data_IF_869041280988
#
_entry.id   IF_869041280988
#
_cell.length_a   1.000
_cell.length_b   1.000
_cell.length_c   1.000
_cell.angle_alpha   90.00
_cell.angle_beta   90.00
_cell.angle_gamma   90.00
#
_symmetry.space_group_name_H-M   'P 1'
#
loop_
_entity.id
_entity.type
_entity.pdbx_description
1 polymer ?
#
# COMPACT_ATOMS: atom_id res chain seq x y z
N UNK A 1 30.12 -41.06 -19.72
CA UNK A 1 28.73 -40.15 -19.64
C UNK A 1 28.37 -40.75 -21.56
N UNK A 2 27.35 -41.25 -21.48
CA UNK A 2 26.57 -40.99 -22.74
C UNK A 2 26.34 -39.69 -23.43
N UNK A 3 27.05 -39.66 -24.98
CA UNK A 3 26.86 -38.19 -25.74
C UNK A 3 25.32 -38.28 -26.35
N UNK A 4 24.67 -39.10 -26.27
CA UNK A 4 23.22 -38.83 -26.65
C UNK A 4 22.67 -38.57 -25.20
N UNK A 5 22.78 -38.81 -24.32
CA UNK A 5 22.33 -38.18 -23.22
C UNK A 5 22.78 -36.67 -22.56
N UNK A 6 23.80 -36.71 -22.65
CA UNK A 6 24.33 -35.26 -22.98
C UNK A 6 24.14 -34.18 -23.89
N UNK A 7 23.44 -34.46 -24.84
CA UNK A 7 23.32 -33.59 -26.00
C UNK A 7 21.55 -33.46 -25.31
N UNK A 8 20.58 -34.56 -25.21
CA UNK A 8 19.37 -34.20 -24.75
C UNK A 8 19.62 -33.05 -23.35
N UNK A 9 19.98 -33.61 -22.81
CA UNK A 9 20.15 -32.78 -21.25
C UNK A 9 20.64 -31.07 -21.84
N UNK A 10 21.23 -30.83 -22.45
CA UNK A 10 21.40 -29.34 -23.40
C UNK A 10 20.45 -29.03 -23.63
N UNK A 11 19.99 -29.49 -24.96
CA UNK A 11 18.84 -29.12 -25.22
C UNK A 11 17.66 -28.94 -24.42
N UNK A 12 17.66 -29.68 -23.49
CA UNK A 12 16.45 -29.31 -22.91
C UNK A 12 17.16 -28.10 -21.68
N UNK A 13 18.23 -28.01 -21.36
CA UNK A 13 18.09 -26.81 -20.63
C UNK A 13 18.65 -25.24 -21.35
N UNK A 14 18.79 -24.99 -22.93
CA UNK A 14 18.65 -24.34 -23.64
C UNK A 14 17.15 -23.73 -23.93
N UNK A 15 16.40 -25.09 -24.31
CA UNK A 15 14.91 -24.78 -24.50
C UNK A 15 14.72 -24.04 -23.32
N UNK A 16 14.71 -24.48 -21.73
CA UNK A 16 14.31 -24.30 -20.69
C UNK A 16 14.62 -22.69 -20.39
N UNK A 17 16.35 -22.23 -20.81
CA UNK A 17 16.70 -21.05 -20.71
C UNK A 17 16.18 -19.97 -21.42
N UNK A 18 15.79 -20.38 -22.71
CA UNK A 18 15.17 -19.57 -24.09
C UNK A 18 13.86 -18.86 -23.56
N UNK A 19 12.99 -20.06 -22.86
CA UNK A 19 11.64 -20.12 -22.14
C UNK A 19 11.61 -18.98 -21.13
N UNK A 20 12.67 -19.21 -20.04
CA UNK A 20 12.79 -18.26 -19.13
C UNK A 20 13.22 -17.15 -19.06
N UNK A 21 13.80 -16.77 -19.89
CA UNK A 21 14.41 -15.25 -20.65
C UNK A 21 13.36 -14.24 -21.33
N UNK A 22 12.55 -15.14 -21.87
CA UNK A 22 11.37 -14.58 -22.85
C UNK A 22 10.00 -14.37 -21.72
N UNK A 23 9.87 -15.25 -20.80
CA UNK A 23 8.96 -14.75 -19.38
C UNK A 23 9.61 -14.25 -18.85
N UNK A 24 10.65 -13.95 -18.19
CA UNK A 24 11.19 -12.75 -17.42
C UNK A 24 11.08 -11.58 -17.98
N UNK A 25 11.45 -11.56 -19.34
CA UNK A 25 11.26 -10.45 -19.93
C UNK A 25 10.10 -9.39 -20.09
N UNK A 26 9.22 -10.32 -20.76
CA UNK A 26 7.66 -9.80 -20.81
C UNK A 26 7.55 -9.47 -19.25
N UNK A 27 7.70 -9.93 -18.04
CA UNK A 27 7.12 -9.66 -16.78
C UNK A 27 7.83 -8.42 -15.93
N UNK A 28 9.32 -8.41 -16.49
CA UNK A 28 10.15 -6.99 -16.31
C UNK A 28 9.65 -5.63 -17.44
N UNK A 29 8.90 -6.24 -18.28
CA UNK A 29 8.34 -4.73 -19.05
C UNK A 29 7.11 -4.80 -18.73
N UNK A 30 6.28 -5.08 -18.20
CA UNK A 30 5.01 -4.99 -17.68
C UNK A 30 4.80 -4.71 -16.33
N UNK A 31 6.06 -5.13 -15.88
CA UNK A 31 5.90 -4.35 -14.19
C UNK A 31 6.89 -2.76 -14.77
N UNK A 32 7.43 -2.68 -15.42
CA UNK A 32 7.88 -1.44 -15.80
C UNK A 32 7.11 -0.52 -15.66
N UNK A 33 6.36 -0.66 -16.75
CA UNK A 33 5.31 0.44 -17.60
C UNK A 33 4.22 0.07 -16.38
N UNK A 34 3.82 -0.74 -15.68
CA UNK A 34 2.47 -0.71 -14.61
C UNK A 34 3.22 -0.20 -13.11
N UNK A 35 4.50 -0.15 -12.64
CA UNK A 35 4.67 0.29 -11.68
C UNK A 35 4.54 1.48 -11.18
N UNK A 36 4.61 2.73 -12.13
CA UNK A 36 4.27 4.24 -11.97
C UNK A 36 2.97 4.40 -11.97
N UNK A 37 2.18 3.85 -12.83
CA UNK A 37 0.80 3.79 -12.61
C UNK A 37 -0.28 3.34 -11.37
N UNK A 38 0.69 2.35 -10.67
CA UNK A 38 0.02 1.59 -9.35
C UNK A 38 0.80 2.69 -8.25
N UNK A 39 1.84 3.24 -8.15
CA UNK A 39 1.95 4.24 -7.53
C UNK A 39 1.35 5.95 -7.89
N UNK A 40 1.04 6.64 -8.70
CA UNK A 40 0.07 7.46 -9.04
C UNK A 40 -1.25 7.12 -8.21
N UNK A 41 -1.96 5.60 -8.60
CA UNK A 41 -3.20 5.28 -8.24
C UNK A 41 -3.24 5.45 -6.18
N UNK A 42 -2.14 4.56 -6.08
CA UNK A 42 -1.86 4.17 -4.68
C UNK A 42 -1.54 5.84 -3.78
N UNK A 43 -0.77 7.00 -4.41
CA UNK A 43 -0.99 8.03 -3.38
C UNK A 43 -2.59 8.85 -3.81
N UNK A 44 -3.04 8.69 -5.03
CA UNK A 44 -4.23 9.24 -5.14
C UNK A 44 -5.38 8.63 -4.04
N UNK A 45 -5.47 7.49 -4.02
CA UNK A 45 -6.51 6.59 -3.28
C UNK A 45 -5.96 6.95 -2.12
N UNK A 46 -4.65 6.87 -1.39
CA UNK A 46 -4.35 7.31 0.04
C UNK A 46 -4.54 9.44 0.18
N UNK A 47 -4.82 10.48 -0.80
CA UNK A 47 -5.22 11.47 -0.94
C UNK A 47 -6.66 11.30 -0.50
N UNK A 48 -7.51 10.43 -1.39
CA UNK A 48 -9.16 10.37 -1.53
C UNK A 48 -9.65 9.98 -0.09
N UNK A 49 -8.44 8.93 0.77
CA UNK A 49 -9.09 8.66 1.92
C UNK A 49 -8.56 9.30 3.19
N UNK A 50 -7.81 10.29 2.99
CA UNK A 50 -7.37 11.33 4.17
C UNK A 50 -8.53 12.35 4.18
N UNK A 51 -8.86 13.09 2.85
CA UNK A 51 -9.73 13.85 2.42
C UNK A 51 -10.95 12.81 2.89
N UNK A 52 -11.40 11.99 2.80
CA UNK A 52 -12.72 11.00 3.69
C UNK A 52 -13.14 11.15 4.95
N UNK A 53 -11.58 10.90 5.67
CA UNK A 53 -11.22 11.50 7.01
C UNK A 53 -11.41 12.43 7.88
N UNK A 54 -10.97 13.68 6.87
CA UNK A 54 -10.43 15.45 7.49
C UNK A 54 -11.27 15.97 6.18
N UNK A 55 -12.37 16.06 6.18
CA UNK A 55 -13.00 16.88 4.71
C UNK A 55 -12.54 18.64 4.69
N UNK A 56 -12.10 19.47 3.72
CA UNK A 56 -12.03 20.24 3.23
C UNK A 56 -10.92 20.83 3.61
N UNK A 57 -9.84 19.96 3.70
CA UNK A 57 -8.48 20.17 4.32
C UNK A 57 -7.46 19.98 3.36
N UNK A 58 -6.30 20.95 3.48
CA UNK A 58 -5.15 20.20 3.04
C UNK A 58 -4.52 19.69 3.69
N UNK A 59 -3.50 18.39 3.24
CA UNK A 59 -2.23 17.57 3.65
C UNK A 59 -0.95 18.06 3.40
N UNK A 60 -0.16 18.51 4.23
CA UNK A 60 1.24 18.41 4.25
C UNK A 60 1.62 17.37 4.73
N UNK A 61 2.62 16.54 4.01
CA UNK A 61 3.77 15.50 5.16
C UNK A 61 4.62 16.37 5.68
N UNK A 62 4.69 15.67 7.02
CA UNK A 62 5.82 16.02 7.85
C UNK A 62 6.66 14.46 8.28
N UNK A 63 7.62 14.64 8.46
CA UNK A 63 8.91 13.94 9.01
C UNK A 63 8.40 13.23 10.30
N UNK A 64 8.48 12.28 10.50
CA UNK A 64 8.27 11.25 11.24
C UNK A 64 9.90 10.71 12.25
N UNK A 65 9.50 11.62 13.29
CA UNK A 65 10.98 11.33 13.94
C UNK A 65 10.85 10.51 14.99
N UNK A 66 10.18 9.72 14.91
CA UNK A 66 10.29 8.36 15.75
C UNK A 66 10.54 7.54 16.04
N UNK A 67 10.60 5.76 16.57
CA UNK A 67 11.25 4.60 15.92
C UNK A 67 10.40 3.80 15.60
N UNK A 68 8.88 4.42 15.39
CA UNK A 68 8.18 2.99 15.05
C UNK A 68 8.11 2.75 13.52
N UNK A 69 8.94 1.85 13.46
CA UNK A 69 8.93 1.15 12.20
C UNK A 69 7.28 0.55 10.91
N UNK A 70 6.35 0.85 11.78
CA UNK A 70 4.95 0.73 11.58
C UNK A 70 4.32 1.91 10.70
N UNK A 71 4.66 3.16 11.35
CA UNK A 71 4.39 4.65 10.77
C UNK A 71 5.43 4.83 9.52
N UNK A 72 4.52 4.38 8.40
CA UNK A 72 5.40 4.97 6.90
C UNK A 72 5.00 6.67 6.44
N UNK A 73 4.51 7.40 6.82
CA UNK A 73 3.99 8.89 6.50
C UNK A 73 3.13 9.56 7.72
N UNK A 74 3.41 10.56 7.95
CA UNK A 74 2.31 11.46 8.88
C UNK A 74 1.97 12.70 7.86
N UNK A 75 1.01 13.10 8.07
CA UNK A 75 0.44 14.15 6.99
C UNK A 75 -0.53 15.07 8.00
N UNK A 76 -0.15 16.44 7.95
CA UNK A 76 -0.85 17.43 8.71
C UNK A 76 -1.80 17.74 7.70
N UNK A 77 -3.05 18.20 8.83
CA UNK A 77 -4.17 18.07 7.85
C UNK A 77 -4.11 20.04 8.13
N UNK A 78 -4.78 21.05 6.83
CA UNK A 78 -4.75 22.51 7.44
C UNK A 78 -6.00 22.75 6.87
N UNK A 79 -7.15 23.87 7.24
CA UNK A 79 -8.12 23.77 6.83
C UNK A 79 -7.97 25.22 5.57
N UNK A 80 -8.86 25.78 5.56
CA UNK A 80 -9.01 26.61 4.49
C UNK A 80 -8.41 28.10 4.76
N UNK A 81 -8.39 28.36 6.26
CA UNK A 81 -7.88 29.38 6.73
C UNK A 81 -6.35 28.99 7.26
N UNK A 82 -5.76 27.71 6.49
CA UNK A 82 -4.34 27.24 7.36
C UNK A 82 -4.14 27.37 8.91
N UNK A 83 -5.15 26.80 9.84
CA UNK A 83 -5.55 27.09 10.98
C UNK A 83 -4.85 24.85 11.08
N UNK A 84 -4.54 24.55 11.78
CA UNK A 84 -4.66 23.24 12.50
C UNK A 84 -5.88 22.57 12.56
N UNK A 85 -5.95 21.54 11.73
CA UNK A 85 -7.61 20.43 11.23
C UNK A 85 -7.00 19.55 12.14
N UNK A 86 -5.56 18.86 12.41
CA UNK A 86 -5.59 17.18 12.63
C UNK A 86 -4.70 16.90 11.94
N UNK A 87 -4.57 15.18 12.23
CA UNK A 87 -2.99 15.01 11.46
C UNK A 87 -3.77 13.22 11.25
N UNK A 88 -3.26 13.10 9.61
CA UNK A 88 -3.24 11.47 9.40
C UNK A 88 -1.86 11.18 9.36
N UNK A 89 -2.08 9.90 10.08
CA UNK A 89 -0.89 9.03 10.14
C UNK A 89 -1.50 7.57 8.98
N UNK A 90 -0.49 7.42 8.23
CA UNK A 90 -0.49 6.05 7.27
C UNK A 90 0.44 5.29 8.19
N UNK A 91 -0.31 4.36 8.86
CA UNK A 91 0.86 3.11 9.11
C UNK A 91 0.32 1.75 8.50
N UNK A 92 1.36 0.72 9.01
CA UNK A 92 1.59 -0.45 8.08
C UNK A 92 1.56 -1.93 8.45
N UNK A 93 1.12 -2.42 9.93
CA UNK A 93 0.92 -3.42 10.59
C UNK A 93 1.02 -4.59 9.87
N UNK A 94 1.53 -5.40 10.06
CA UNK A 94 1.55 -6.89 9.48
C UNK A 94 0.21 -7.37 9.75
N UNK A 95 -0.35 -8.34 8.59
CA UNK A 95 -1.99 -9.05 8.53
C UNK A 95 -1.29 -10.07 8.58
N UNK A 96 -2.31 -11.41 8.75
CA UNK A 96 -2.11 -12.49 7.99
C UNK A 96 -1.69 -12.85 6.40
N UNK A 97 -1.97 -12.06 5.90
CA UNK A 97 -1.79 -12.28 4.31
C UNK A 97 -0.08 -11.02 3.49
N UNK A 98 -0.35 -10.05 4.64
CA UNK A 98 1.19 -9.27 4.69
C UNK A 98 0.57 -8.08 5.43
N UNK A 99 1.40 -7.12 4.74
CA UNK A 99 1.07 -5.81 5.49
C UNK A 99 0.00 -4.95 4.72
N UNK A 100 -1.00 -4.47 6.17
CA UNK A 100 -2.43 -3.71 5.90
C UNK A 100 -1.84 -1.94 6.47
N UNK A 101 -2.14 -1.89 4.82
CA UNK A 101 -1.48 0.29 4.56
C UNK A 101 -3.24 0.92 5.27
N UNK A 102 -2.96 1.23 6.47
CA UNK A 102 -4.47 1.76 6.96
C UNK A 102 -3.68 3.33 7.40
N UNK A 103 -4.75 4.32 7.03
CA UNK A 103 -4.45 5.78 7.34
C UNK A 103 -5.44 6.20 8.39
N UNK A 104 -5.22 6.45 9.44
CA UNK A 104 -5.41 6.98 10.60
C UNK A 104 -5.87 8.30 10.64
N UNK A 105 -6.88 9.14 10.67
CA UNK A 105 -6.95 10.71 11.58
C UNK A 105 -7.14 10.70 13.02
N UNK A 106 -6.50 12.07 13.06
CA UNK A 106 -6.10 12.40 14.51
C UNK A 106 -6.59 14.00 14.58
N UNK A 107 -7.69 14.07 15.70
CA UNK A 107 -8.54 15.64 15.67
C UNK A 107 -7.19 16.61 16.91
N UNK A 108 -7.03 17.86 16.31
CA UNK A 108 -5.94 18.60 17.70
C UNK A 108 -5.93 18.22 19.05
N UNK A 109 -7.14 17.61 19.17
CA UNK A 109 -8.01 17.00 20.76
C UNK A 109 -7.41 15.64 20.87
N UNK A 110 -6.81 14.93 20.22
CA UNK A 110 -6.16 13.57 19.94
C UNK A 110 -7.25 12.58 19.87
N UNK A 111 -8.62 12.82 19.30
CA UNK A 111 -9.63 12.01 19.26
C UNK A 111 -9.73 11.37 17.97
N UNK A 112 -9.48 10.17 17.59
CA UNK A 112 -9.49 9.76 16.18
C UNK A 112 -11.04 9.59 15.57
N UNK A 113 -10.40 10.57 14.06
CA UNK A 113 -11.80 11.36 13.48
C UNK A 113 -12.10 10.13 12.49
N UNK A 114 -11.37 8.69 12.08
CA UNK A 114 -11.38 7.63 10.92
C UNK A 114 -10.59 6.72 10.94
N UNK A 115 -10.50 6.02 10.47
CA UNK A 115 -9.88 5.30 9.83
C UNK A 115 -10.27 4.51 8.50
N UNK A 116 -9.40 4.36 7.74
CA UNK A 116 -9.80 3.37 6.21
C UNK A 116 -7.96 3.01 5.84
N UNK A 117 -8.69 1.54 5.24
CA UNK A 117 -7.65 0.33 4.87
C UNK A 117 -7.42 0.91 3.21
N UNK A 118 -6.31 1.74 3.08
CA UNK A 118 -6.08 1.85 1.48
C UNK A 118 -5.20 0.61 0.67
N UNK A 119 -4.38 0.16 1.89
CA UNK A 119 -3.93 -1.23 1.49
C UNK A 119 -4.18 -2.72 1.99
N UNK A 120 -4.42 -3.49 1.30
CA UNK A 120 -4.45 -5.03 1.92
C UNK A 120 -4.09 -6.11 0.53
N UNK A 121 -3.98 -7.23 1.37
CA UNK A 121 -3.55 -8.72 1.02
C UNK A 121 -4.43 -9.38 1.50
N UNK A 122 -5.37 -9.26 2.01
CA UNK A 122 -5.89 -9.73 3.30
C UNK A 122 -7.28 -11.02 2.37
N UNK A 123 -7.38 -11.91 2.53
CA UNK A 123 -8.70 -13.35 1.99
C UNK A 123 -9.87 -12.20 2.08
N UNK A 124 -10.10 -12.11 0.76
CA UNK A 124 -11.63 -11.84 0.70
C UNK A 124 -12.33 -12.44 1.43
N UNK A 125 -13.75 -11.47 1.88
CA UNK A 125 -14.63 -11.79 2.91
C UNK A 125 -14.24 -12.44 4.15
N UNK A 126 -13.28 -12.18 4.65
CA UNK A 126 -12.49 -12.38 6.21
C UNK A 126 -11.51 -11.60 6.66
N UNK A 127 -10.40 -11.33 5.85
CA UNK A 127 -9.82 -9.97 6.58
C UNK A 127 -10.20 -8.43 5.74
N UNK A 128 -10.17 -8.96 4.22
CA UNK A 128 -10.96 -7.66 3.66
C UNK A 128 -12.42 -6.63 4.71
N UNK A 129 -13.03 -7.74 5.58
CA UNK A 129 -14.03 -6.70 6.22
C UNK A 129 -13.32 -5.44 7.34
N UNK A 130 -12.37 -5.77 7.32
CA UNK A 130 -11.24 -4.77 8.03
C UNK A 130 -11.64 -3.74 7.52
N UNK A 131 -12.01 -3.80 6.54
CA UNK A 131 -11.99 -2.32 5.76
C UNK A 131 -13.62 -1.49 5.89
N UNK A 132 -14.65 -2.24 5.92
CA UNK A 132 -15.75 -1.95 5.96
C UNK A 132 -16.57 -0.71 6.31
N UNK A 133 -17.25 0.29 6.01
CA UNK A 133 -17.46 1.48 6.82
C UNK A 133 -18.11 1.47 8.29
N UNK A 134 -19.12 -0.07 8.00
CA UNK A 134 -19.48 -0.33 9.58
C UNK A 134 -18.52 -0.41 10.43
N UNK A 135 -17.94 -1.23 9.93
CA UNK A 135 -16.33 -1.68 11.07
C UNK A 135 -15.12 -0.45 11.81
N UNK A 136 -15.32 0.40 10.47
CA UNK A 136 -14.25 1.54 10.58
C UNK A 136 -14.75 2.50 11.72
N UNK A 137 -16.42 2.71 11.55
CA UNK A 137 -16.65 3.77 12.33
C UNK A 137 -17.17 3.58 13.99
N UNK A 138 -16.67 2.55 14.11
CA UNK A 138 -16.32 2.16 15.38
C UNK A 138 -15.29 2.51 16.14
N UNK A 139 -14.11 3.18 15.71
CA UNK A 139 -13.33 3.79 16.07
C UNK A 139 -13.25 4.79 16.17
N UNK A 140 -14.42 5.96 15.53
CA UNK A 140 -14.63 7.16 15.48
C UNK A 140 -14.55 8.18 17.10
N UNK A 141 -13.66 8.32 17.90
CA UNK A 141 -14.17 9.04 19.28
C UNK A 141 -13.08 9.64 19.85
#
# INVERSE_FOLDING_TARGET
MNKEFTRELIRLAGILLAVTLIVGAALGAVNGVTADRIKEVKAQKTQDAMSAIIKDCTFEQVDYTGDNEMIRAVYTAKDASGAYAGLCVKVAPTGFGGEVGTIVGISPENAVLGVEIVESVETSQLGSKAGDDNWNAQYDG
#
